data_IF_837866445967
#
_entry.id   IF_837866445967
#
_cell.length_a   1.000
_cell.length_b   1.000
_cell.length_c   1.000
_cell.angle_alpha   90.00
_cell.angle_beta   90.00
_cell.angle_gamma   90.00
#
_symmetry.space_group_name_H-M   'P 1'
#
loop_
_entity.id
_entity.type
_entity.pdbx_description
1 polymer ?
#
# COMPACT_ATOMS: atom_id res chain seq x y z
N UNK A 1 5.43 27.70 -12.96
CA UNK A 1 6.14 28.41 -12.34
C UNK A 1 6.33 28.27 -10.04
N UNK A 2 6.81 28.91 -9.90
CA UNK A 2 6.90 28.61 -8.60
C UNK A 2 5.48 28.72 -7.63
N UNK A 3 5.09 27.90 -6.33
CA UNK A 3 4.01 28.33 -5.68
C UNK A 3 4.15 28.79 -4.49
N UNK A 4 4.02 30.07 -3.71
CA UNK A 4 4.34 30.40 -2.76
C UNK A 4 3.23 29.76 -1.47
N UNK A 5 3.51 28.67 -0.54
CA UNK A 5 2.68 28.27 0.63
C UNK A 5 3.22 28.29 1.99
N UNK A 6 2.40 28.61 3.20
CA UNK A 6 2.88 28.42 4.43
C UNK A 6 3.41 26.78 4.87
N UNK A 7 2.75 25.84 4.31
CA UNK A 7 3.27 24.22 4.89
C UNK A 7 2.89 23.99 3.39
N UNK A 8 3.63 22.74 3.31
CA UNK A 8 3.94 21.26 2.45
C UNK A 8 3.26 20.04 3.21
N UNK A 9 2.64 19.25 2.46
CA UNK A 9 2.04 18.28 3.29
C UNK A 9 2.84 17.33 1.86
N UNK A 10 3.41 16.10 2.22
CA UNK A 10 4.06 14.94 1.13
C UNK A 10 3.33 13.89 1.55
N UNK A 11 2.06 13.88 0.25
CA UNK A 11 1.36 12.61 0.40
C UNK A 11 1.47 11.91 -0.94
N UNK A 12 2.84 11.86 -1.55
CA UNK A 12 3.30 11.53 -2.87
C UNK A 12 3.12 9.60 -2.80
N UNK A 13 2.87 9.22 -1.89
CA UNK A 13 3.05 7.52 -2.41
C UNK A 13 4.35 7.31 -2.39
N UNK A 14 4.20 6.29 -3.91
CA UNK A 14 5.81 6.26 -4.49
C UNK A 14 6.95 6.49 -4.28
N UNK A 15 6.55 7.99 -4.59
CA UNK A 15 7.41 8.94 -5.10
C UNK A 15 8.04 9.73 -3.43
N UNK A 16 7.03 9.39 -2.63
CA UNK A 16 7.53 10.37 -1.06
C UNK A 16 8.90 10.47 -0.84
N UNK A 17 9.64 9.60 -0.98
CA UNK A 17 11.22 9.28 -0.65
C UNK A 17 11.99 10.61 -1.40
N UNK A 18 11.56 10.53 -2.80
CA UNK A 18 12.32 11.32 -3.43
C UNK A 18 12.05 13.05 -3.28
N UNK A 19 10.07 12.94 -2.81
CA UNK A 19 9.72 14.60 -2.65
C UNK A 19 10.37 15.04 -1.47
N UNK A 20 10.33 13.92 -0.36
CA UNK A 20 11.02 14.40 1.14
C UNK A 20 12.64 14.33 1.20
N UNK A 21 13.36 14.05 0.34
CA UNK A 21 14.79 14.38 -0.06
C UNK A 21 15.03 15.99 -0.54
N UNK A 22 13.59 16.51 -1.49
CA UNK A 22 14.01 18.17 -2.14
C UNK A 22 13.48 18.60 -0.63
N UNK A 23 13.13 18.05 0.52
CA UNK A 23 12.98 19.09 1.63
C UNK A 23 13.84 19.07 2.40
N UNK A 24 14.86 18.17 2.41
CA UNK A 24 15.78 17.75 3.54
C UNK A 24 15.00 16.61 4.48
N UNK A 25 13.91 15.99 4.63
CA UNK A 25 13.08 15.30 5.18
C UNK A 25 13.66 13.41 4.38
N UNK A 26 14.12 12.49 5.58
CA UNK A 26 14.18 11.28 5.35
C UNK A 26 12.63 10.52 5.24
N UNK A 27 12.17 10.12 4.29
CA UNK A 27 11.38 9.36 4.32
C UNK A 27 11.40 8.15 3.70
N UNK A 28 12.05 6.56 4.07
CA UNK A 28 12.48 5.85 3.88
C UNK A 28 11.16 4.62 3.18
N UNK A 29 10.89 5.51 1.94
CA UNK A 29 9.22 4.80 1.59
C UNK A 29 10.13 4.12 0.23
N UNK A 30 9.47 3.07 -0.54
CA UNK A 30 10.36 2.27 -1.57
C UNK A 30 9.17 1.74 -2.03
N UNK A 31 8.83 1.88 -3.58
CA UNK A 31 7.73 1.74 -4.64
C UNK A 31 8.03 0.28 -4.63
N UNK A 32 7.29 -0.72 -5.17
CA UNK A 32 6.62 -2.07 -5.13
C UNK A 32 5.72 -2.27 -5.83
N UNK A 33 5.81 -2.82 -7.35
CA UNK A 33 5.15 -3.12 -8.00
C UNK A 33 4.03 -4.55 -7.60
N UNK A 34 2.60 -4.01 -7.73
CA UNK A 34 1.39 -5.24 -7.22
C UNK A 34 0.57 -5.55 -8.34
N UNK A 35 0.55 -7.09 -8.59
CA UNK A 35 -0.45 -7.34 -9.61
C UNK A 35 -1.34 -8.23 -9.64
N UNK A 36 -2.49 -7.76 -9.98
CA UNK A 36 -4.07 -8.18 -9.88
C UNK A 36 -4.33 -8.91 -11.47
N UNK A 37 -4.94 -9.67 -11.46
CA UNK A 37 -6.08 -10.39 -12.30
C UNK A 37 -7.82 -10.63 -12.68
N UNK A 38 -8.31 -10.83 -13.21
CA UNK A 38 -9.83 -10.38 -13.49
C UNK A 38 -9.54 -11.95 -14.12
N UNK A 39 -11.14 -12.31 -13.87
CA UNK A 39 -11.35 -14.05 -14.44
C UNK A 39 -12.45 -13.30 -15.93
N UNK A 40 -12.24 -14.06 -16.22
CA UNK A 40 -13.22 -13.51 -17.84
C UNK A 40 -14.58 -13.74 -17.02
N UNK A 41 -15.91 -13.40 -17.59
CA UNK A 41 -16.88 -13.37 -16.77
C UNK A 41 -17.48 -14.50 -16.41
N UNK A 42 -17.87 -15.27 -15.59
CA UNK A 42 -18.50 -16.30 -15.39
C UNK A 42 -20.15 -16.58 -15.79
N UNK A 43 -20.38 -17.81 -16.06
CA UNK A 43 -21.70 -18.30 -16.49
C UNK A 43 -21.75 -19.99 -15.93
N UNK A 44 -22.34 -19.87 -14.91
CA UNK A 44 -23.43 -18.70 -14.30
C UNK A 44 -22.56 -17.80 -13.71
N UNK A 45 -23.02 -16.37 -13.21
CA UNK A 45 -22.61 -15.60 -12.25
C UNK A 45 -21.81 -16.95 -10.79
N UNK A 46 -20.70 -15.42 -10.63
CA UNK A 46 -20.43 -15.91 -9.26
C UNK A 46 -20.78 -16.12 -8.27
N UNK A 47 -21.21 -16.82 -7.32
CA UNK A 47 -21.93 -16.59 -5.90
C UNK A 47 -21.19 -15.19 -5.09
N UNK A 48 -21.75 -14.52 -4.87
CA UNK A 48 -21.72 -13.62 -3.90
C UNK A 48 -20.59 -13.97 -2.56
N UNK A 49 -19.24 -13.68 -2.92
CA UNK A 49 -18.20 -14.61 -1.43
C UNK A 49 -17.73 -13.42 -0.61
N UNK A 50 -17.20 -13.68 0.36
CA UNK A 50 -16.78 -12.23 0.85
C UNK A 50 -14.91 -12.62 0.66
N UNK A 51 -14.33 -10.92 0.73
CA UNK A 51 -13.51 -10.62 0.47
C UNK A 51 -12.71 -12.09 0.96
N UNK A 52 -11.99 -12.75 0.37
CA UNK A 52 -11.11 -13.35 1.63
C UNK A 52 -9.84 -14.06 0.64
N UNK A 53 -8.85 -13.61 1.89
CA UNK A 53 -7.42 -13.37 1.93
C UNK A 53 -6.93 -14.78 2.83
N UNK A 54 -5.73 -15.42 2.12
CA UNK A 54 -5.31 -16.86 2.66
C UNK A 54 -3.33 -15.64 3.62
N UNK A 55 -3.92 -15.46 4.44
CA UNK A 55 -2.38 -14.73 5.32
C UNK A 55 -1.12 -15.42 5.11
N UNK A 56 -1.21 -17.16 4.87
CA UNK A 56 0.28 -17.99 5.03
C UNK A 56 0.88 -17.53 3.25
N UNK A 57 -0.28 -17.06 2.52
CA UNK A 57 0.16 -16.55 1.18
C UNK A 57 0.29 -15.26 0.25
N UNK A 58 -0.09 -15.20 0.80
CA UNK A 58 -0.85 -13.36 0.96
C UNK A 58 -1.97 -13.42 -0.59
N UNK A 59 -2.26 -14.54 -0.82
CA UNK A 59 -3.46 -14.33 -2.35
C UNK A 59 -4.72 -13.82 -1.44
N UNK A 60 -5.38 -13.13 -2.36
CA UNK A 60 -6.99 -12.82 -1.93
C UNK A 60 -7.75 -12.75 -3.24
N UNK A 61 -8.82 -13.03 -2.89
CA UNK A 61 -9.75 -13.11 -3.70
C UNK A 61 -11.02 -12.25 -3.25
N UNK A 62 -12.03 -11.88 -4.09
CA UNK A 62 -13.18 -11.55 -4.29
C UNK A 62 -14.19 -11.02 -5.60
N UNK A 63 -15.03 -10.72 -5.59
CA UNK A 63 -16.26 -10.44 -6.57
C UNK A 63 -15.76 -9.29 -7.23
N UNK A 64 -15.80 -9.17 -8.46
CA UNK A 64 -15.58 -7.95 -9.47
C UNK A 64 -15.93 -8.29 -10.59
N UNK A 65 -16.98 -7.35 -10.91
CA UNK A 65 -18.27 -6.53 -12.12
C UNK A 65 -18.93 -8.46 -12.28
N UNK A 66 -18.86 -9.28 -13.14
CA UNK A 66 -19.28 -10.42 -13.83
C UNK A 66 -18.31 -11.27 -13.35
N UNK A 67 -17.25 -11.17 -12.80
CA UNK A 67 -16.61 -12.17 -12.46
C UNK A 67 -15.79 -12.04 -10.83
N UNK A 68 -14.50 -12.41 -10.73
CA UNK A 68 -13.56 -12.28 -9.60
C UNK A 68 -12.48 -11.49 -9.70
N UNK A 69 -12.23 -10.61 -8.96
CA UNK A 69 -10.13 -10.26 -9.02
C UNK A 69 -9.57 -11.05 -8.14
N UNK A 70 -8.65 -11.71 -8.48
CA UNK A 70 -7.32 -12.65 -8.02
C UNK A 70 -5.93 -11.64 -7.71
N UNK A 71 -5.84 -11.74 -6.82
CA UNK A 71 -4.71 -10.82 -6.00
C UNK A 71 -3.80 -11.89 -4.95
N UNK A 72 -1.91 -11.65 -5.15
CA UNK A 72 -1.00 -11.90 -4.14
C UNK A 72 0.24 -10.88 -5.01
N UNK A 73 0.56 -10.80 -3.29
CA UNK A 73 2.06 -10.41 -3.30
C UNK A 73 3.32 -11.18 -3.87
N UNK A 74 4.02 -11.07 -5.16
CA UNK A 74 4.66 -11.94 -5.00
C UNK A 74 6.27 -11.54 -4.24
N UNK A 75 6.96 -12.65 -3.59
CA UNK A 75 8.26 -12.40 -2.80
C UNK A 75 9.23 -11.93 -3.26
N UNK A 76 9.58 -12.37 -4.37
CA UNK A 76 10.37 -12.27 -5.46
C UNK A 76 10.14 -10.54 -6.24
N UNK A 77 9.23 -10.10 -5.83
CA UNK A 77 9.31 -9.00 -6.45
C UNK A 77 9.94 -7.46 -5.95
N UNK A 78 10.59 -7.32 -7.26
CA UNK A 78 11.93 -6.05 -6.73
C UNK A 78 11.90 -4.79 -6.75
N UNK A 79 12.33 -3.82 -6.19
CA UNK A 79 11.47 -2.54 -5.52
C UNK A 79 12.12 -1.80 -6.73
N UNK A 80 10.82 -0.76 -7.34
CA UNK A 80 11.08 0.16 -8.51
C UNK A 80 9.47 0.31 -8.61
N UNK A 81 9.64 1.59 -9.99
CA UNK A 81 8.49 2.40 -10.52
C UNK A 81 7.92 1.22 -11.69
N UNK A 82 7.81 0.15 -12.21
CA UNK A 82 7.83 -0.95 -12.84
C UNK A 82 5.72 -0.84 -12.72
N UNK A 83 5.32 -0.78 -13.80
CA UNK A 83 3.85 -0.42 -13.23
C UNK A 83 3.08 -1.83 -14.93
N UNK A 84 4.50 -2.53 -15.11
CA UNK A 84 4.10 -3.20 -16.44
C UNK A 84 3.11 -5.23 -15.41
N UNK A 85 2.22 -4.91 -16.10
CA UNK A 85 1.31 -6.35 -15.80
C UNK A 85 2.19 -7.15 -16.46
N UNK A 86 2.35 -8.83 -15.73
CA UNK A 86 2.85 -9.47 -16.88
C UNK A 86 1.94 -11.08 -16.41
N UNK A 87 1.70 -11.67 -17.43
CA UNK A 87 0.93 -12.90 -17.64
C UNK A 87 1.84 -13.96 -16.55
N UNK A 88 3.13 -13.87 -16.66
CA UNK A 88 3.98 -14.93 -15.78
C UNK A 88 3.83 -14.57 -14.66
N UNK A 89 2.89 -13.40 -13.60
CA UNK A 89 2.53 -13.52 -12.49
C UNK A 89 1.39 -14.23 -11.76
N UNK A 90 0.63 -15.01 -12.92
CA UNK A 90 -0.77 -15.58 -12.88
C UNK A 90 -0.13 -17.41 -12.33
N UNK A 91 1.13 -17.74 -12.98
CA UNK A 91 1.57 -18.85 -12.17
C UNK A 91 2.23 -18.92 -10.92
N UNK A 92 1.98 -17.73 -10.78
CA UNK A 92 2.66 -17.73 -9.08
C UNK A 92 1.44 -17.89 -8.54
N UNK A 93 0.12 -17.08 -8.94
CA UNK A 93 -1.03 -17.00 -8.25
C UNK A 93 -1.67 -18.50 -8.20
N UNK A 94 -1.81 -18.93 -9.30
CA UNK A 94 -2.32 -20.71 -9.33
C UNK A 94 -1.70 -21.85 -8.53
N UNK A 95 -0.23 -21.39 -8.38
CA UNK A 95 0.60 -22.34 -7.46
C UNK A 95 -0.14 -22.48 -6.35
N UNK A 96 -0.26 -21.25 -5.52
CA UNK A 96 -0.86 -21.37 -4.20
C UNK A 96 -2.08 -21.34 -4.28
N UNK A 97 -2.90 -20.96 -5.29
CA UNK A 97 -4.49 -21.08 -5.34
C UNK A 97 -5.09 -22.98 -5.57
N UNK A 98 -4.20 -23.55 -5.84
CA UNK A 98 -4.12 -25.16 -6.35
C UNK A 98 -4.31 -25.41 -5.00
N UNK A 99 -3.33 -25.41 -3.87
CA UNK A 99 -3.33 -25.60 -2.37
C UNK A 99 -5.04 -25.04 -1.56
N UNK A 100 -5.25 -24.15 -2.14
CA UNK A 100 -6.26 -23.15 -1.06
C UNK A 100 -7.77 -23.42 -1.66
N UNK A 101 -7.62 -23.02 -2.65
CA UNK A 101 -9.05 -23.11 -3.69
C UNK A 101 -8.98 -23.15 -4.99
N UNK A 102 -9.01 -24.89 -5.38
CA UNK A 102 -8.36 -25.19 -6.70
C UNK A 102 -9.14 -24.84 -7.59
N UNK A 103 -10.25 -24.50 -7.72
CA UNK A 103 -11.35 -23.75 -8.42
C UNK A 103 -10.79 -22.78 -9.11
N UNK A 104 -10.39 -21.68 -8.36
CA UNK A 104 -9.31 -20.46 -8.96
C UNK A 104 -8.71 -20.28 -10.11
N UNK A 105 -7.66 -21.89 -9.39
CA UNK A 105 -6.85 -22.22 -10.19
C UNK A 105 -6.93 -22.59 -11.85
N UNK A 106 -8.09 -22.85 -11.53
CA UNK A 106 -8.61 -23.85 -13.62
C UNK A 106 -9.08 -22.64 -14.02
N UNK A 107 -9.60 -21.16 -13.30
CA UNK A 107 -10.35 -20.51 -13.78
C UNK A 107 -9.32 -19.73 -15.06
N UNK A 108 -10.54 -19.25 -15.92
CA UNK A 108 -9.90 -18.16 -17.42
C UNK A 108 -9.70 -16.93 -17.10
N UNK A 109 -9.17 -16.13 -17.25
CA UNK A 109 -8.27 -14.29 -16.60
C UNK A 109 -8.66 -13.84 -18.33
N UNK A 110 -9.26 -13.16 -18.23
CA UNK A 110 -9.85 -11.84 -19.13
C UNK A 110 -8.45 -10.93 -19.55
N UNK A 111 -7.36 -10.76 -18.43
CA UNK A 111 -6.50 -9.77 -18.48
C UNK A 111 -6.20 -9.60 -16.70
N UNK A 112 -5.12 -8.56 -16.86
CA UNK A 112 -4.75 -8.08 -15.67
C UNK A 112 -4.10 -6.69 -15.13
N UNK A 113 -3.90 -5.67 -13.95
CA UNK A 113 -3.40 -4.58 -13.59
C UNK A 113 -2.30 -5.18 -13.42
N UNK A 114 -1.51 -4.02 -13.02
CA UNK A 114 -0.75 -4.08 -11.91
C UNK A 114 0.02 -1.95 -12.08
N UNK A 115 0.20 -1.97 -10.45
CA UNK A 115 0.49 -0.49 -10.26
C UNK A 115 1.44 -0.64 -9.31
N UNK A 116 1.74 0.37 -8.80
CA UNK A 116 2.85 0.78 -7.75
C UNK A 116 1.74 0.89 -6.01
N UNK A 117 2.20 -0.08 -5.26
CA UNK A 117 2.67 0.21 -4.01
C UNK A 117 3.46 0.39 -3.69
N UNK A 118 3.08 1.41 -2.10
CA UNK A 118 5.05 1.83 -1.33
C UNK A 118 4.64 1.10 -0.05
N UNK A 119 5.85 0.91 0.24
CA UNK A 119 6.34 0.15 1.77
C UNK A 119 7.44 0.78 2.22
N UNK A 120 6.91 0.95 4.18
CA UNK A 120 8.07 1.29 4.75
C UNK A 120 8.40 0.08 5.43
N UNK A 121 9.75 0.17 5.67
CA UNK A 121 10.65 -1.14 6.29
C UNK A 121 9.91 -1.68 7.67
N UNK A 122 8.86 -0.99 8.12
CA UNK A 122 8.20 -1.91 8.94
C UNK A 122 6.63 -2.09 8.86
N UNK A 123 6.61 -1.49 7.57
CA UNK A 123 4.78 -1.81 6.79
C UNK A 123 4.14 -0.74 7.76
N UNK A 124 4.28 0.21 8.25
CA UNK A 124 3.10 0.67 8.63
C UNK A 124 3.70 2.30 8.33
N UNK A 125 2.41 2.75 8.11
CA UNK A 125 2.15 4.44 7.79
C UNK A 125 3.48 5.18 8.27
N UNK A 126 3.45 6.39 7.31
CA UNK A 126 4.52 7.52 7.38
C UNK A 126 3.42 8.75 8.04
N UNK A 127 3.21 9.03 9.41
CA UNK A 127 1.99 10.08 9.66
C UNK A 127 2.71 11.05 10.35
N UNK A 128 2.88 12.36 9.52
CA UNK A 128 3.66 13.11 11.18
C UNK A 128 3.93 14.44 10.48
N UNK A 129 4.70 15.22 11.31
CA UNK A 129 5.29 16.47 11.44
C UNK A 129 7.02 16.14 11.02
N UNK A 130 8.28 17.09 10.30
CA UNK A 130 9.38 16.79 10.42
C UNK A 130 9.47 17.73 11.42
N UNK A 131 11.05 17.42 12.02
CA UNK A 131 11.67 18.08 13.26
C UNK A 131 12.28 19.39 12.38
N UNK A 132 12.47 19.76 11.35
CA UNK A 132 13.12 20.20 10.95
C UNK A 132 13.25 20.05 8.98
N UNK A 133 12.64 21.05 8.19
CA UNK A 133 12.02 22.03 8.29
C UNK A 133 10.56 21.52 8.91
N UNK A 134 9.91 22.57 10.18
CA UNK A 134 8.59 22.09 11.19
C UNK A 134 6.87 22.51 10.00
N UNK A 135 7.39 23.00 9.03
CA UNK A 135 6.42 23.11 8.15
C UNK A 135 5.97 22.34 7.05
N UNK A 136 6.71 20.66 7.32
CA UNK A 136 6.40 19.72 6.42
C UNK A 136 6.15 18.92 7.01
N UNK A 137 4.92 18.36 6.31
CA UNK A 137 4.03 16.99 7.48
C UNK A 137 4.04 16.10 5.43
N UNK A 138 3.67 15.22 6.70
CA UNK A 138 3.73 13.85 5.47
C UNK A 138 2.95 12.81 5.78
N UNK A 139 2.06 12.37 4.84
CA UNK A 139 0.90 11.31 4.76
C UNK A 139 1.29 10.22 3.87
N UNK A 140 2.06 9.13 4.23
CA UNK A 140 2.24 8.38 2.94
C UNK A 140 3.22 6.74 3.34
N UNK A 141 3.24 5.77 2.51
CA UNK A 141 4.21 4.44 3.01
C UNK A 141 2.93 3.72 3.81
N UNK A 142 1.99 4.06 3.08
CA UNK A 142 0.81 3.14 4.15
C UNK A 142 1.20 1.60 3.86
N UNK A 143 1.88 0.90 2.59
CA UNK A 143 2.11 -0.86 2.74
C UNK A 143 0.63 -1.10 2.22
N UNK A 144 0.12 -0.46 1.54
CA UNK A 144 -1.55 -1.09 0.99
C UNK A 144 -2.33 -0.66 2.00
N UNK A 145 -2.15 -0.28 3.12
CA UNK A 145 -3.45 -0.28 4.11
C UNK A 145 -4.40 1.47 3.88
N UNK A 146 -3.69 2.12 2.75
CA UNK A 146 -3.91 3.67 2.49
C UNK A 146 -5.09 3.59 2.15
N UNK A 147 -5.38 3.12 1.07
CA UNK A 147 -6.87 3.04 0.59
C UNK A 147 -8.40 3.16 1.53
N UNK A 148 -8.18 2.35 3.00
CA UNK A 148 -8.80 2.15 4.13
C UNK A 148 -8.54 2.98 5.11
N UNK A 149 -7.52 3.47 5.45
CA UNK A 149 -6.98 4.68 6.01
C UNK A 149 -7.41 5.98 5.49
N UNK A 150 -6.88 5.96 4.85
CA UNK A 150 -6.67 7.37 3.86
C UNK A 150 -8.23 8.63 4.65
N UNK A 151 -9.44 8.24 5.08
CA UNK A 151 -10.51 9.04 5.19
C UNK A 151 -10.38 9.69 6.49
N UNK A 152 -9.55 8.91 7.31
CA UNK A 152 -9.43 9.25 9.14
C UNK A 152 -7.72 9.57 8.68
N UNK A 153 -6.83 9.32 7.53
CA UNK A 153 -5.51 10.23 8.25
C UNK A 153 -5.65 11.87 7.21
N UNK A 154 -6.62 12.10 6.43
CA UNK A 154 -7.13 13.51 6.36
C UNK A 154 -7.36 14.35 6.77
N UNK A 155 -8.24 13.28 8.30
CA UNK A 155 -8.49 14.13 9.35
C UNK A 155 -7.52 14.87 10.14
N UNK A 156 -6.93 13.44 10.27
CA UNK A 156 -5.65 13.44 11.37
C UNK A 156 -4.23 14.61 10.56
N UNK A 157 -4.43 14.63 9.36
CA UNK A 157 -3.46 15.47 8.99
C UNK A 157 -3.95 17.19 8.83
N UNK A 158 -4.80 17.32 8.67
CA UNK A 158 -5.94 18.44 9.20
C UNK A 158 -5.34 18.91 10.75
N UNK A 159 -5.85 18.21 11.69
CA UNK A 159 -5.25 18.21 12.90
C UNK A 159 -3.92 18.94 13.15
N UNK A 160 -2.96 17.88 12.50
CA UNK A 160 -1.97 18.25 12.47
C UNK A 160 -1.34 19.65 11.78
N UNK A 161 -1.59 20.09 11.27
CA UNK A 161 -1.57 21.42 10.40
C UNK A 161 -2.05 22.61 11.02
N UNK A 162 -3.45 22.54 11.68
CA UNK A 162 -3.95 23.32 12.20
C UNK A 162 -3.38 24.00 13.72
N UNK A 163 -2.25 22.36 14.12
CA UNK A 163 -1.63 22.44 15.82
C UNK A 163 -2.71 21.91 16.80
N UNK A 164 -3.96 20.81 16.33
CA UNK A 164 -4.78 20.95 17.09
C UNK A 164 -4.48 18.74 17.70
N UNK A 165 -4.67 18.38 18.75
CA UNK A 165 -4.55 17.18 19.14
C UNK A 165 -5.60 16.26 18.28
N UNK A 166 -4.64 15.27 16.94
CA UNK A 166 -5.66 14.24 16.78
C UNK A 166 -6.59 13.22 17.51
N UNK A 167 -7.39 12.71 16.63
CA UNK A 167 -8.57 11.63 17.62
C UNK A 167 -7.53 10.07 18.27
N UNK A 168 -6.61 10.35 17.31
CA UNK A 168 -5.24 9.05 18.07
C UNK A 168 -3.90 9.74 17.80
N UNK A 169 -3.33 9.24 18.93
CA UNK A 169 -1.72 9.40 18.80
C UNK A 169 -1.04 8.49 17.55
N UNK A 170 -0.94 9.73 16.42
CA UNK A 170 0.52 8.57 15.06
C UNK A 170 1.56 9.75 15.89
N UNK A 171 2.40 9.24 16.70
CA UNK A 171 3.58 9.66 17.42
C UNK A 171 4.22 8.12 17.17
N UNK A 172 3.80 6.88 17.30
CA UNK A 172 4.69 5.78 16.56
C UNK A 172 4.13 5.51 15.02
N UNK A 173 3.94 6.36 14.91
CA UNK A 173 3.92 6.48 12.87
C UNK A 173 4.74 7.53 12.53
N UNK A 174 5.46 8.78 13.25
CA UNK A 174 6.40 9.33 12.77
C UNK A 174 7.90 9.05 12.33
N UNK A 175 8.15 9.68 11.06
CA UNK A 175 9.70 9.29 10.24
C UNK A 175 10.72 9.11 11.25
N UNK A 176 10.77 9.81 12.45
CA UNK A 176 11.67 10.22 13.56
C UNK A 176 11.68 8.48 13.94
N UNK A 177 10.94 6.89 13.74
CA UNK A 177 10.93 6.07 14.61
C UNK A 177 12.30 5.36 13.66
N UNK A 178 12.39 6.03 12.35
CA UNK A 178 13.00 5.32 11.53
C UNK A 178 14.88 5.44 12.06
N UNK A 179 15.04 6.46 13.23
CA UNK A 179 16.34 7.46 13.23
C UNK A 179 16.97 6.51 14.16
N UNK A 180 18.06 6.12 13.72
CA UNK A 180 19.67 5.47 14.81
C UNK A 180 18.88 5.79 16.32
N UNK A 181 19.09 4.04 16.91
CA UNK A 181 18.64 4.17 18.65
C UNK A 181 17.23 4.45 18.98
N UNK A 182 16.34 4.41 17.70
CA UNK A 182 14.77 4.53 18.16
C UNK A 182 14.51 3.40 18.70
N UNK A 183 13.55 2.84 19.74
CA UNK A 183 13.08 1.85 20.12
C UNK A 183 11.45 1.71 20.12
N UNK A 184 11.11 2.48 18.91
CA UNK A 184 9.36 2.58 19.07
C UNK A 184 8.89 1.83 17.32
N UNK A 185 10.16 1.21 16.63
CA UNK A 185 9.29 0.31 15.60
C UNK A 185 8.73 -1.15 16.06
N UNK A 186 7.83 -0.88 15.18
CA UNK A 186 6.86 -2.12 15.27
C UNK A 186 6.75 -2.82 14.28
N UNK A 187 7.25 -4.01 13.74
CA UNK A 187 6.97 -4.56 12.47
C UNK A 187 5.36 -4.50 12.53
N UNK A 188 4.60 -4.43 11.30
CA UNK A 188 3.31 -5.12 11.05
C UNK A 188 3.03 -5.84 10.19
N UNK A 189 3.05 -7.44 10.68
CA UNK A 189 3.23 -8.49 10.52
C UNK A 189 1.66 -9.12 9.29
N UNK A 190 1.22 -8.83 9.19
CA UNK A 190 -0.27 -8.75 8.00
C UNK A 190 -0.73 -8.29 6.95
N UNK A 191 0.77 -7.95 6.30
CA UNK A 191 0.93 -7.17 4.86
C UNK A 191 0.55 -8.36 3.54
N UNK A 192 -0.63 -7.76 3.39
CA UNK A 192 -1.53 -8.81 1.94
C UNK A 192 -0.61 -7.94 0.32
#
# INVERSE_FOLDING_TARGET
GPVSCSTVVCAAGAWSQRIGAMAGVELPVRPLRRQLAFTAPLVPAAPRIPFTIDFASSAYFHNSDDGLLLGLADPGQTEGFDTTWTPGWLKLFRSVARQRAPALAQMETAGGWAGLYEVTPDHNALIGRSDAPVNFLYATGFSGHGFLQAPAVGEIVRDLYLGRRPCVDVEPLGAHRFRTGSRSRRPEAHVV
#
